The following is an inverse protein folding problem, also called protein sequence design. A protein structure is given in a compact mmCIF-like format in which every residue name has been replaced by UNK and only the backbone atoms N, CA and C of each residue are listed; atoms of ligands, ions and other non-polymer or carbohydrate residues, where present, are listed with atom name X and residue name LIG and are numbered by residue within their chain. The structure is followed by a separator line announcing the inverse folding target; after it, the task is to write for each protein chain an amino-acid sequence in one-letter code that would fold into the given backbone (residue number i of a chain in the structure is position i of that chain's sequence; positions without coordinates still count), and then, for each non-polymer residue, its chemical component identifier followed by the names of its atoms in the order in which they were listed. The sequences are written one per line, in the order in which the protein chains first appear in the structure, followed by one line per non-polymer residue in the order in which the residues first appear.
data_IF_118090835999
#
_entry.id   IF_118090835999
#
_cell.length_a   1.000
_cell.length_b   1.000
_cell.length_c   1.000
_cell.angle_alpha   90.00
_cell.angle_beta   90.00
_cell.angle_gamma   90.00
#
_symmetry.space_group_name_H-M   'P 1'
#
loop_
_entity.id
_entity.type
_entity.pdbx_description
1 polymer ?
#
# COMPACT_ATOMS: atom_id res chain seq x y z
N UNK A 1 11.51 19.68 0.99
CA UNK A 1 11.23 18.06 0.83
C UNK A 1 10.15 17.44 2.14
N UNK A 2 9.42 16.98 1.35
CA UNK A 2 8.03 16.44 2.28
C UNK A 2 8.16 15.27 3.32
N UNK A 3 8.18 14.79 4.42
CA UNK A 3 8.40 13.79 5.09
C UNK A 3 6.79 12.82 5.69
N UNK A 4 6.94 11.98 4.80
CA UNK A 4 5.76 10.74 4.47
C UNK A 4 5.81 10.19 5.78
N UNK A 5 6.96 9.21 5.66
CA UNK A 5 7.34 8.17 6.76
C UNK A 5 8.26 8.96 7.78
N UNK A 6 8.21 8.25 8.77
CA UNK A 6 9.71 9.01 9.85
C UNK A 6 10.34 7.66 10.49
N UNK A 7 11.42 7.09 10.02
CA UNK A 7 11.78 5.86 10.77
C UNK A 7 10.53 5.19 11.10
N UNK A 8 9.56 4.63 9.95
CA UNK A 8 8.80 3.38 10.02
C UNK A 8 9.99 2.05 10.55
N UNK A 9 9.43 1.59 11.56
CA UNK A 9 10.26 0.62 11.71
C UNK A 9 10.09 -0.60 11.01
N UNK A 10 10.78 -1.63 10.50
CA UNK A 10 10.87 -3.05 10.44
C UNK A 10 11.64 -3.91 10.98
N UNK A 11 11.09 -5.13 11.51
CA UNK A 11 11.69 -6.18 11.91
C UNK A 11 12.15 -7.42 11.44
N UNK A 12 13.25 -7.78 12.45
CA UNK A 12 14.23 -9.06 11.89
C UNK A 12 13.13 -10.25 11.79
N UNK A 13 11.96 -10.06 13.08
CA UNK A 13 11.50 -11.74 12.90
C UNK A 13 9.59 -11.48 12.54
N UNK A 14 8.51 -12.12 12.58
CA UNK A 14 7.32 -12.11 12.24
C UNK A 14 6.63 -11.26 13.20
N UNK A 15 5.80 -10.18 13.11
CA UNK A 15 5.81 -9.44 14.07
C UNK A 15 3.27 -9.45 13.31
N UNK A 16 2.63 -8.92 14.00
CA UNK A 16 2.03 -8.95 14.08
C UNK A 16 1.04 -7.51 13.72
N UNK A 17 0.05 -6.39 12.88
CA UNK A 17 0.05 -5.38 13.84
C UNK A 17 -1.95 -5.78 13.15
N UNK A 18 -2.82 -4.71 14.14
CA UNK A 18 -4.42 -4.78 14.33
C UNK A 18 -4.73 -4.26 13.11
N UNK A 19 -5.83 -4.65 12.73
CA UNK A 19 -6.77 -4.38 11.55
C UNK A 19 -8.26 -4.36 12.42
N UNK A 20 -9.17 -3.43 12.01
CA UNK A 20 -10.62 -3.81 12.36
C UNK A 20 -11.05 -5.24 12.10
N UNK A 21 -10.47 -5.86 11.14
CA UNK A 21 -11.10 -7.20 11.03
C UNK A 21 -10.03 -8.37 11.51
N UNK A 22 -9.33 -8.05 12.47
CA UNK A 22 -8.38 -8.57 13.00
C UNK A 22 -6.75 -8.45 13.08
N UNK A 23 -5.89 -9.44 14.07
CA UNK A 23 -4.64 -8.96 13.70
C UNK A 23 -3.96 -9.57 12.05
N UNK A 24 -2.93 -9.15 11.66
CA UNK A 24 -2.45 -9.47 10.48
C UNK A 24 -0.92 -9.89 10.54
N UNK A 25 -0.75 -11.10 10.14
CA UNK A 25 0.91 -10.80 9.84
C UNK A 25 1.18 -10.38 9.54
N UNK A 26 2.77 -9.72 9.66
CA UNK A 26 3.64 -9.31 9.26
C UNK A 26 5.25 -9.83 9.22
N UNK A 27 5.95 -10.35 8.18
CA UNK A 27 7.13 -11.29 8.08
C UNK A 27 7.99 -10.42 8.22
N UNK A 28 9.38 -11.17 8.43
CA UNK A 28 10.18 -10.15 8.83
C UNK A 28 10.80 -9.63 7.34
N UNK A 29 11.46 -8.67 7.99
CA UNK A 29 11.95 -7.40 6.76
C UNK A 29 10.71 -7.00 6.08
N UNK A 30 9.77 -7.07 6.37
CA UNK A 30 8.37 -6.23 5.74
C UNK A 30 8.14 -4.86 6.11
N UNK A 31 8.27 -4.08 4.83
CA UNK A 31 7.78 -2.66 5.47
C UNK A 31 6.25 -2.49 5.60
N UNK A 32 5.52 -1.78 6.74
CA UNK A 32 4.57 -1.56 6.76
C UNK A 32 4.43 -0.11 6.23
N UNK A 33 3.43 0.05 5.67
CA UNK A 33 2.70 1.48 5.82
C UNK A 33 1.27 1.58 5.55
N UNK A 34 0.67 2.13 6.37
CA UNK A 34 -1.27 2.62 6.59
C UNK A 34 -1.11 3.60 4.85
N UNK A 35 -2.15 2.86 4.41
CA UNK A 35 -2.34 2.86 3.03
C UNK A 35 -4.21 3.62 3.19
N UNK A 36 -4.82 4.37 2.17
CA UNK A 36 -6.33 4.65 1.92
C UNK A 36 -6.18 4.40 0.46
N UNK A 37 -7.59 3.74 -0.04
CA UNK A 37 -8.13 4.31 -1.27
C UNK A 37 -8.49 5.02 -1.69
N UNK A 38 -8.49 5.92 -2.94
CA UNK A 38 -9.52 7.11 -3.41
C UNK A 38 -9.91 7.06 -4.10
N UNK A 39 -11.38 6.73 -4.43
CA UNK A 39 -12.22 6.59 -5.53
C UNK A 39 -13.18 8.14 -5.46
N UNK A 40 -13.06 8.44 -6.69
CA UNK A 40 -13.97 9.84 -7.05
C UNK A 40 -14.18 10.49 -5.78
N UNK A 41 -12.67 10.75 -5.23
CA UNK A 41 -12.14 11.68 -4.12
C UNK A 41 -12.89 11.09 -3.00
N UNK A 42 -13.16 9.91 -2.88
CA UNK A 42 -13.42 9.52 -1.39
C UNK A 42 -12.42 8.88 -1.07
N UNK A 43 -11.83 9.01 -0.29
CA UNK A 43 -10.98 8.10 0.67
C UNK A 43 -11.02 6.96 1.80
N UNK A 44 -11.15 5.70 1.41
CA UNK A 44 -11.23 4.71 2.54
C UNK A 44 -10.22 4.60 3.99
N UNK A 45 -10.99 4.32 4.56
CA UNK A 45 -10.16 4.24 6.25
C UNK A 45 -8.70 3.66 5.93
N UNK A 46 -7.48 3.58 6.75
CA UNK A 46 -6.23 2.99 6.58
C UNK A 46 -6.29 1.66 6.77
N UNK A 47 -5.33 0.79 5.99
CA UNK A 47 -5.58 -0.59 5.80
C UNK A 47 -3.76 -0.72 5.57
N UNK A 48 -3.21 -1.74 6.17
CA UNK A 48 -2.09 -1.98 5.83
C UNK A 48 -1.59 -2.75 4.53
N UNK A 49 -0.33 -1.93 3.95
CA UNK A 49 0.04 -2.79 3.19
C UNK A 49 1.57 -2.92 3.48
N UNK A 50 2.22 -3.45 2.37
CA UNK A 50 4.07 -3.93 2.29
C UNK A 50 4.25 -2.90 1.25
N UNK A 51 5.21 -1.90 1.41
CA UNK A 51 6.41 -1.18 0.69
C UNK A 51 7.07 -2.49 0.08
N UNK A 52 7.37 -2.39 -1.28
CA UNK A 52 7.59 -3.87 -1.99
C UNK A 52 8.12 -2.81 -2.98
N UNK A 53 9.78 -2.47 -2.76
CA UNK A 53 10.65 -2.10 -4.44
C UNK A 53 10.69 -3.08 -4.85
N UNK A 54 10.46 -4.74 -4.78
CA UNK A 54 10.47 -5.65 -6.14
C UNK A 54 9.30 -5.80 -6.85
N UNK A 55 8.45 -4.86 -6.54
CA UNK A 55 7.02 -5.42 -7.09
C UNK A 55 7.02 -3.85 -8.04
N UNK A 56 6.92 -4.03 -9.47
CA UNK A 56 7.33 -3.31 -10.32
C UNK A 56 5.93 -2.60 -10.92
N UNK A 57 4.63 -2.50 -10.25
CA UNK A 57 3.40 -2.13 -10.39
C UNK A 57 3.37 -0.53 -9.21
N UNK A 58 2.39 -0.22 -9.85
CA UNK A 58 2.20 1.00 -8.45
C UNK A 58 1.19 0.37 -7.28
N UNK A 59 0.39 -0.43 -7.64
CA UNK A 59 -0.05 -0.61 -6.31
C UNK A 59 -1.11 -2.13 -6.61
N UNK A 60 -1.29 -3.03 -5.61
CA UNK A 60 -2.04 -4.39 -5.81
C UNK A 60 -2.37 -5.32 -4.98
N UNK A 61 -3.72 -5.33 -5.10
CA UNK A 61 -4.52 -5.72 -3.74
C UNK A 61 -5.42 -6.78 -4.08
N UNK A 62 -5.42 -7.83 -3.73
CA UNK A 62 -6.70 -9.10 -3.64
C UNK A 62 -7.63 -8.13 -3.26
N UNK A 63 -9.05 -9.14 -3.79
CA UNK A 63 -10.41 -8.36 -3.93
C UNK A 63 -10.96 -8.48 -2.30
N UNK A 64 -10.87 -9.60 -1.82
CA UNK A 64 -11.17 -9.90 -0.46
C UNK A 64 -10.40 -8.56 0.19
N UNK A 65 -9.60 -7.98 0.28
CA UNK A 65 -9.11 -7.22 1.00
C UNK A 65 -9.71 -5.93 0.76
N UNK A 66 -9.62 -5.60 -0.56
CA UNK A 66 -10.18 -4.42 -0.72
C UNK A 66 -11.83 -4.23 -0.38
N UNK A 67 -12.78 -5.65 -0.54
CA UNK A 67 -14.01 -5.19 -0.07
C UNK A 67 -13.82 -5.06 1.75
N UNK A 68 -12.85 -5.76 2.48
CA UNK A 68 -13.03 -6.03 3.72
C UNK A 68 -12.55 -5.03 4.38
N UNK A 69 -11.36 -4.66 3.64
CA UNK A 69 -11.07 -2.98 4.41
C UNK A 69 -11.29 -1.53 4.00
N UNK A 70 -12.21 -1.64 2.81
CA UNK A 70 -12.21 -0.22 2.07
C UNK A 70 -13.83 -0.19 1.94
N UNK A 71 -14.77 -0.99 1.89
CA UNK A 71 -15.95 -1.87 1.25
C UNK A 71 -16.39 -1.71 0.63
N UNK A 72 -15.23 -1.38 -0.64
CA UNK A 72 -15.58 -0.82 -2.28
C UNK A 72 -15.94 -2.31 -2.64
N UNK A 73 -16.44 -2.80 -3.56
CA UNK A 73 -15.99 -3.75 -4.87
C UNK A 73 -15.79 -3.58 -5.60
N UNK A 74 -14.93 -4.26 -6.41
CA UNK A 74 -14.32 -4.29 -7.28
C UNK A 74 -15.01 -3.79 -8.41
N UNK A 75 -16.24 -4.41 -9.07
CA UNK A 75 -17.31 -4.05 -9.89
C UNK A 75 -17.96 -2.57 -9.54
N UNK A 76 -17.47 -1.70 -8.77
CA UNK A 76 -17.79 -0.74 -8.88
C UNK A 76 -17.07 0.36 -8.96
N UNK A 77 -15.30 0.14 -9.23
CA UNK A 77 -14.28 0.70 -9.55
C UNK A 77 -14.13 0.76 -11.79
N UNK A 78 -14.49 1.81 -11.54
CA UNK A 78 -13.90 1.56 -13.38
C UNK A 78 -12.66 0.74 -13.42
N UNK A 79 -12.83 -0.12 -14.37
CA UNK A 79 -11.59 -0.50 -15.38
C UNK A 79 -11.25 -0.09 -16.24
N UNK A 80 -9.86 0.42 -16.22
CA UNK A 80 -9.35 1.03 -17.11
C UNK A 80 -8.25 0.98 -17.55
N UNK A 81 -8.19 -0.95 -17.92
CA UNK A 81 -6.83 -1.25 -18.41
C UNK A 81 -6.49 -2.63 -17.85
N UNK A 82 -5.58 -3.32 -18.33
CA UNK A 82 -5.14 -4.58 -17.62
C UNK A 82 -3.69 -4.83 -17.81
N UNK A 83 -3.03 -5.32 -16.90
CA UNK A 83 -1.86 -5.64 -16.47
C UNK A 83 -1.10 -7.20 -16.62
N UNK A 84 -0.34 -7.42 -17.55
CA UNK A 84 0.02 -8.62 -17.19
C UNK A 84 0.94 -9.26 -15.93
N UNK A 85 1.02 -10.23 -15.33
CA UNK A 85 1.31 -10.18 -13.65
C UNK A 85 1.00 -11.68 -13.98
N UNK A 86 2.54 -12.51 -13.89
CA UNK A 86 2.56 -13.85 -13.70
C UNK A 86 2.09 -14.50 -15.25
N UNK A 87 2.29 -14.27 -16.14
CA UNK A 87 1.14 -14.79 -17.43
C UNK A 87 -0.16 -14.63 -17.62
N UNK A 88 -0.85 -14.02 -16.47
CA UNK A 88 -2.32 -13.40 -16.29
C UNK A 88 -2.44 -12.10 -16.22
N UNK A 89 -3.35 -11.78 -16.50
CA UNK A 89 -3.95 -10.48 -16.96
C UNK A 89 -5.00 -10.24 -15.93
N UNK A 90 -4.34 -8.97 -14.90
CA UNK A 90 -5.24 -8.75 -13.79
C UNK A 90 -5.62 -7.43 -13.97
N UNK A 91 -6.83 -6.97 -13.68
CA UNK A 91 -7.82 -5.84 -13.70
C UNK A 91 -7.02 -4.24 -13.30
N UNK A 92 -6.84 -3.10 -14.12
CA UNK A 92 -6.33 -2.31 -13.56
C UNK A 92 -7.47 -1.19 -13.15
N UNK A 93 -7.99 -0.78 -11.81
CA UNK A 93 -9.23 0.09 -11.79
C UNK A 93 -8.53 1.59 -11.32
N UNK A 94 -9.95 2.26 -11.44
CA UNK A 94 -9.22 3.80 -11.86
C UNK A 94 -9.41 4.11 -9.96
N UNK A 95 -8.26 4.09 -9.13
CA UNK A 95 -8.24 4.44 -8.08
C UNK A 95 -6.55 5.01 -7.55
N UNK A 96 -7.35 5.81 -6.96
CA UNK A 96 -5.48 6.47 -6.33
C UNK A 96 -5.36 6.07 -4.90
N UNK A 97 -4.10 5.91 -4.24
CA UNK A 97 -3.82 5.69 -2.98
C UNK A 97 -2.99 6.69 -2.35
N UNK A 98 -3.51 6.54 -1.01
CA UNK A 98 -2.92 7.81 0.29
C UNK A 98 -2.08 7.06 1.16
N UNK A 99 -1.19 7.53 1.42
CA UNK A 99 -0.18 7.32 2.63
C UNK A 99 -0.30 8.02 3.69
N UNK A 100 -0.90 7.37 4.64
CA UNK A 100 -1.00 7.89 6.24
C UNK A 100 0.40 8.17 6.77
N UNK A 101 0.51 9.55 6.88
CA UNK A 101 1.86 9.60 8.02
C UNK A 101 2.19 8.66 9.16
N UNK A 102 3.23 8.01 9.65
CA UNK A 102 3.33 7.16 11.21
C UNK A 102 3.58 8.12 12.03
N UNK A 103 3.04 7.25 12.72
CA UNK A 103 4.03 8.01 14.40
C UNK A 103 5.04 7.84 14.29
N UNK A 104 5.87 8.72 14.85
CA UNK A 104 7.45 8.92 14.19
C UNK A 104 8.42 7.69 14.92
N UNK A 105 9.12 6.80 14.54
CA UNK A 105 9.38 5.95 14.63
C UNK A 105 8.42 4.59 15.49
N UNK A 106 7.44 4.29 14.97
CA UNK A 106 6.02 3.35 15.01
C UNK A 106 5.78 3.32 13.85
N UNK A 107 5.06 1.87 13.72
CA UNK A 107 4.15 1.83 12.35
C UNK A 107 2.57 2.21 12.60
N UNK A 108 2.18 2.76 13.96
CA UNK A 108 0.86 3.55 13.70
C UNK A 108 0.46 4.43 13.30
N UNK A 109 -0.71 5.07 12.43
CA UNK A 109 -0.96 6.20 11.75
C UNK A 109 -0.95 7.19 12.98
N UNK A 110 -0.30 8.20 12.54
CA UNK A 110 -0.49 9.60 13.46
C UNK A 110 -1.73 10.18 13.07
N UNK A 111 -2.41 10.33 14.25
CA UNK A 111 -4.32 11.02 14.59
C UNK A 111 -3.95 12.74 13.93
N UNK A 112 -4.64 12.86 13.00
CA UNK A 112 -4.65 14.67 13.09
C UNK A 112 -3.72 15.27 11.97
N UNK A 113 -3.10 14.27 10.86
CA UNK A 113 -2.57 14.61 9.90
C UNK A 113 -2.90 13.87 8.42
N UNK A 114 -3.13 14.63 7.42
CA UNK A 114 -3.68 14.67 6.61
C UNK A 114 -3.24 13.42 5.47
N UNK A 115 -3.22 12.34 5.06
CA UNK A 115 -2.58 11.76 4.29
C UNK A 115 -1.89 11.86 2.94
N UNK A 116 -1.27 11.37 2.55
CA UNK A 116 -0.33 11.68 1.69
C UNK A 116 -0.96 10.92 -0.12
N UNK A 117 -1.61 11.65 -0.61
CA UNK A 117 -2.09 11.02 -1.89
C UNK A 117 -1.24 11.03 -3.20
N UNK A 118 -1.08 9.34 -3.61
CA UNK A 118 -0.33 9.43 -4.98
C UNK A 118 -1.13 9.50 -6.24
N UNK A 119 -0.55 10.04 -7.18
CA UNK A 119 -1.10 9.94 -8.76
C UNK A 119 -0.69 8.43 -8.96
N UNK A 120 -1.55 8.04 -9.48
CA UNK A 120 -1.68 6.33 -10.01
C UNK A 120 -2.15 6.65 -11.29
N UNK A 121 -1.40 7.06 -12.78
CA UNK A 121 -2.13 7.26 -14.03
C UNK A 121 -2.67 5.79 -14.58
N UNK A 122 -1.89 4.85 -13.66
CA UNK A 122 -2.15 3.30 -14.29
C UNK A 122 -3.37 2.70 -13.32
N UNK A 123 -3.95 3.81 -12.33
CA UNK A 123 -5.09 2.98 -11.64
C UNK A 123 -3.98 1.56 -10.33
N UNK A 124 -4.68 0.73 -9.71
CA UNK A 124 -4.67 -0.55 -8.89
C UNK A 124 -4.95 -1.36 -9.40
N UNK A 125 -3.98 -2.61 -9.31
CA UNK A 125 -4.58 -4.13 -9.17
C UNK A 125 -4.92 -4.36 -8.62
N UNK A 126 -6.27 -5.32 -8.92
CA UNK A 126 -7.16 -5.66 -8.26
C UNK A 126 -7.86 -6.89 -8.79
N UNK A 127 -6.55 -8.37 -8.00
CA UNK A 127 -6.70 -9.54 -8.72
C UNK A 127 -8.73 -9.62 -8.18
N UNK A 128 -8.83 -10.68 -8.53
CA UNK A 128 -9.81 -11.34 -8.74
C UNK A 128 -9.76 -12.57 -7.01
N UNK A 129 -11.24 -12.79 -6.95
CA UNK A 129 -11.70 -13.44 -5.57
C UNK A 129 -11.04 -14.85 -5.71
N UNK A 130 -10.39 -15.36 -4.47
CA UNK A 130 -9.18 -16.69 -5.15
C UNK A 130 -8.20 -17.05 -6.40
N UNK A 131 -7.78 -16.02 -6.92
CA UNK A 131 -6.55 -16.34 -7.25
C UNK A 131 -5.48 -16.05 -6.26
N UNK A 132 -4.59 -17.66 -7.14
CA UNK A 132 -3.69 -18.17 -6.44
C UNK A 132 -2.28 -17.37 -6.39
N UNK A 133 -2.17 -16.29 -7.10
CA UNK A 133 -1.03 -15.85 -7.73
C UNK A 133 -1.49 -13.73 -6.71
N UNK A 134 -2.90 -13.91 -6.31
CA UNK A 134 -2.41 -12.37 -5.70
C UNK A 134 -1.82 -12.45 -4.77
N UNK A 135 -1.34 -11.03 -4.55
CA UNK A 135 -0.52 -10.93 -3.02
C UNK A 135 -0.96 -11.33 -1.80
N UNK A 136 -0.37 -11.67 -1.11
CA UNK A 136 -1.03 -12.21 0.58
C UNK A 136 -1.11 -11.24 1.51
N UNK A 137 -0.98 -10.12 1.30
CA UNK A 137 -1.30 -8.09 1.46
C UNK A 137 -0.79 -7.58 0.54
N UNK A 138 -1.89 -6.32 0.90
CA UNK A 138 -1.49 -5.10 -0.74
C UNK A 138 -0.02 -4.77 -0.54
N UNK A 139 0.29 -4.56 -1.84
CA UNK A 139 1.67 -4.16 -1.68
C UNK A 139 1.72 -2.46 -3.12
N UNK A 140 2.85 -1.78 -2.06
CA UNK A 140 2.99 -0.75 -2.62
C UNK A 140 4.18 -0.70 -3.38
N UNK A 141 3.87 -0.45 -4.70
CA UNK A 141 5.29 -0.91 -5.70
C UNK A 141 6.03 0.13 -5.95
N UNK A 142 7.01 -0.23 -7.02
CA UNK A 142 8.18 0.60 -7.21
C UNK A 142 7.81 1.52 -8.16
N UNK A 143 7.07 1.46 -9.23
CA UNK A 143 6.40 2.46 -9.81
C UNK A 143 5.53 3.68 -9.48
N UNK A 144 4.74 3.09 -8.38
CA UNK A 144 3.90 4.43 -7.57
C UNK A 144 5.04 5.36 -6.97
N UNK A 145 6.51 4.85 -6.48
CA UNK A 145 7.21 5.66 -5.86
C UNK A 145 7.68 6.61 -6.75
N UNK A 146 8.11 5.99 -7.71
CA UNK A 146 9.01 6.78 -9.18
C UNK A 146 8.34 7.27 -9.47
N UNK A 147 6.55 7.07 -10.09
CA UNK A 147 5.90 8.42 -10.57
C UNK A 147 5.48 9.45 -9.94
N UNK A 148 5.82 9.06 -8.70
CA UNK A 148 5.34 10.60 -7.38
C UNK A 148 6.87 10.97 -6.99
N UNK A 149 7.46 11.03 -7.49
CA UNK A 149 9.01 11.48 -7.23
C UNK A 149 9.16 11.05 -5.66
N UNK A 150 9.59 9.88 -4.82
CA UNK A 150 9.50 9.96 -3.67
C UNK A 150 11.17 8.70 -3.38
N UNK A 151 11.30 9.45 -2.55
CA UNK A 151 12.69 9.26 -1.86
C UNK A 151 12.47 7.97 -0.68
N UNK A 152 12.86 6.67 -0.67
CA UNK A 152 13.40 5.89 0.27
C UNK A 152 14.63 5.79 0.88
N UNK A 153 14.36 5.94 2.14
CA UNK A 153 15.97 5.85 2.68
C UNK A 153 15.50 4.66 3.75
N UNK A 154 16.55 3.49 3.82
CA UNK A 154 16.58 2.26 5.12
C UNK A 154 18.00 2.82 5.82
N UNK A 155 17.89 3.03 7.17
CA UNK A 155 18.85 2.86 7.68
C UNK A 155 18.78 1.56 8.71
N UNK A 156 19.85 0.67 7.93
CA UNK A 156 19.87 -0.57 8.33
C UNK A 156 20.52 -0.82 10.26
N UNK A 157 21.28 -0.13 10.47
CA UNK A 157 21.85 -0.04 11.98
C UNK A 157 20.43 0.25 13.14
N UNK A 158 19.69 1.56 12.45
CA UNK A 158 18.25 1.67 13.29
C UNK A 158 17.48 0.40 12.97
N UNK A 159 17.36 0.00 11.68
CA UNK A 159 16.27 -0.81 11.22
C UNK A 159 14.81 -0.48 11.22
N UNK A 160 15.03 0.96 10.24
CA UNK A 160 13.84 1.53 10.37
C UNK A 160 14.10 2.38 8.35
N UNK A 161 12.82 2.66 8.12
CA UNK A 161 12.70 3.34 6.73
C UNK A 161 11.92 4.83 7.19
N UNK A 162 12.21 5.91 6.10
CA UNK A 162 11.83 6.90 6.08
C UNK A 162 11.47 7.73 4.64
N UNK A 163 10.86 7.58 4.66
CA UNK A 163 10.03 7.90 2.95
C UNK A 163 9.78 9.46 2.78
N UNK A 164 10.40 10.38 1.76
CA UNK A 164 10.20 11.14 1.74
C UNK A 164 9.52 11.92 -0.19
N UNK A 165 9.16 12.62 0.17
CA UNK A 165 8.60 13.78 -1.50
C UNK A 165 9.49 14.79 -1.44
N UNK A 166 10.13 15.28 -2.71
CA UNK A 166 10.68 16.54 -3.01
C UNK A 166 9.97 17.91 -3.29
#
# INVERSE_FOLDING_TARGET
MSLILDRCPFYEEATEVDTPSGPILIRAYQIVAWVGISVRGALSRPFPAVLDTGHSHNFSIKEEHLELWTGLHAQEIQTIGHARMNKQLVELKAAAVAIYPNTPGGRDTLPGMSPHLLILTEGIAVHRAGDPLAPRLPLLGLRALVKNHLQITIDGSRKDVSLHRE
#
